data_IF_734493530360
#
_entry.id   IF_734493530360
#
_cell.length_a   1.000
_cell.length_b   1.000
_cell.length_c   1.000
_cell.angle_alpha   90.00
_cell.angle_beta   90.00
_cell.angle_gamma   90.00
#
_symmetry.space_group_name_H-M   'P 1'
#
loop_
_entity.id
_entity.type
_entity.pdbx_description
1 polymer ?
#
# COMPACT_ATOMS: atom_id res chain seq x y z
N UNK A 1 15.36 5.22 -19.92
CA UNK A 1 14.97 4.07 -18.91
C UNK A 1 15.12 4.40 -17.46
N UNK A 2 14.28 4.38 -16.57
CA UNK A 2 14.98 4.62 -14.97
C UNK A 2 15.89 2.93 -14.61
N UNK A 3 16.99 3.42 -14.01
CA UNK A 3 18.17 3.10 -13.79
C UNK A 3 17.20 2.27 -12.36
N UNK A 4 16.44 3.00 -11.76
CA UNK A 4 15.64 2.35 -10.54
C UNK A 4 14.55 0.97 -10.70
N UNK A 5 14.14 1.00 -11.75
CA UNK A 5 13.48 -0.01 -12.37
C UNK A 5 13.44 -1.16 -12.27
N UNK A 6 14.15 -1.81 -11.07
CA UNK A 6 14.17 -2.87 -10.49
C UNK A 6 13.09 -4.47 -10.98
N UNK A 7 12.30 -4.01 -11.50
CA UNK A 7 10.92 -4.99 -12.20
C UNK A 7 11.82 -5.34 -12.93
N UNK A 8 12.13 -4.87 -13.93
CA UNK A 8 13.20 -5.27 -15.52
C UNK A 8 13.79 -6.78 -14.66
N UNK A 9 14.43 -7.06 -13.69
CA UNK A 9 14.94 -8.24 -13.43
C UNK A 9 14.16 -9.55 -13.57
N UNK A 10 12.72 -9.44 -13.49
CA UNK A 10 11.64 -10.20 -14.30
C UNK A 10 11.74 -10.88 -15.62
N UNK A 11 12.23 -10.06 -16.27
CA UNK A 11 12.38 -10.34 -17.74
C UNK A 11 13.54 -11.15 -17.86
N UNK A 12 14.65 -11.95 -16.98
CA UNK A 12 15.49 -12.31 -17.39
C UNK A 12 14.78 -13.79 -16.67
N UNK A 13 15.29 -14.67 -17.67
CA UNK A 13 14.81 -16.21 -17.82
C UNK A 13 15.05 -17.26 -16.25
N UNK A 14 16.62 -16.21 -15.87
CA UNK A 14 17.21 -16.80 -14.54
C UNK A 14 16.33 -16.31 -13.17
N UNK A 15 15.28 -14.99 -13.66
CA UNK A 15 14.58 -14.66 -12.25
C UNK A 15 13.77 -16.22 -11.64
N UNK A 16 13.41 -16.58 -10.37
CA UNK A 16 13.33 -17.48 -9.56
C UNK A 16 12.59 -17.26 -9.06
N UNK A 17 11.45 -16.16 -9.13
CA UNK A 17 9.50 -15.68 -8.19
C UNK A 17 9.04 -16.40 -8.90
N UNK A 18 8.20 -16.62 -8.40
CA UNK A 18 6.95 -17.71 -8.56
C UNK A 18 5.64 -16.66 -7.55
N UNK A 19 4.26 -17.32 -8.01
CA UNK A 19 3.21 -17.01 -7.67
C UNK A 19 2.65 -18.43 -7.31
N UNK A 20 1.90 -18.79 -6.62
CA UNK A 20 1.14 -20.05 -6.37
C UNK A 20 -0.13 -19.12 -6.13
N UNK A 21 -1.23 -19.84 -6.90
CA UNK A 21 -2.39 -19.75 -6.50
C UNK A 21 -3.21 -21.17 -6.85
N UNK A 22 -4.24 -21.82 -5.87
CA UNK A 22 -4.62 -23.06 -5.34
C UNK A 22 -3.52 -23.51 -5.04
N UNK A 23 -3.40 -24.35 -5.90
CA UNK A 23 -2.06 -26.06 -5.76
C UNK A 23 -1.95 -25.58 -6.88
N UNK A 24 -1.49 -24.88 -7.93
CA UNK A 24 -0.68 -24.37 -8.86
C UNK A 24 0.65 -23.42 -8.49
N UNK A 25 1.84 -23.78 -9.01
CA UNK A 25 2.87 -22.67 -9.02
C UNK A 25 3.05 -21.97 -10.32
N UNK A 26 3.35 -20.92 -10.64
CA UNK A 26 3.38 -20.29 -11.84
C UNK A 26 5.23 -19.53 -11.81
N UNK A 27 5.65 -19.56 -12.93
CA UNK A 27 6.96 -18.64 -13.19
C UNK A 27 6.77 -17.38 -13.57
N UNK A 28 6.91 -16.53 -12.61
CA UNK A 28 6.63 -15.33 -13.02
C UNK A 28 7.13 -15.00 -14.37
N UNK A 29 8.45 -14.90 -14.90
CA UNK A 29 9.39 -15.18 -15.95
C UNK A 29 8.53 -15.56 -17.14
N UNK A 30 7.42 -16.62 -16.95
CA UNK A 30 7.20 -17.28 -18.37
C UNK A 30 5.86 -16.99 -18.30
N UNK A 31 5.04 -16.11 -16.87
CA UNK A 31 3.73 -15.56 -17.43
C UNK A 31 3.84 -14.17 -17.70
N UNK A 32 5.04 -13.45 -17.44
CA UNK A 32 5.13 -11.82 -17.86
C UNK A 32 5.67 -12.10 -19.20
N UNK A 33 6.10 -12.92 -19.99
CA UNK A 33 6.01 -13.05 -21.51
C UNK A 33 5.17 -13.51 -21.99
N UNK A 34 4.13 -14.23 -21.60
CA UNK A 34 3.01 -14.39 -22.32
C UNK A 34 2.53 -13.00 -22.73
N UNK A 35 2.22 -11.70 -22.34
CA UNK A 35 1.98 -10.95 -22.26
C UNK A 35 2.68 -9.35 -23.01
N UNK A 36 3.61 -10.65 -23.71
CA UNK A 36 4.42 -9.54 -24.50
C UNK A 36 4.33 -9.10 -26.01
N UNK A 37 3.11 -9.76 -26.38
CA UNK A 37 2.37 -9.30 -27.11
C UNK A 37 1.95 -7.63 -27.68
N UNK A 38 1.71 -7.48 -25.56
CA UNK A 38 0.87 -5.70 -25.77
C UNK A 38 1.76 -5.08 -25.30
N UNK A 39 3.89 -5.28 -26.19
CA UNK A 39 4.07 -4.30 -26.24
C UNK A 39 4.32 -3.28 -27.01
N UNK A 40 4.93 -2.63 -27.17
CA UNK A 40 4.74 -1.17 -28.26
C UNK A 40 6.09 -0.89 -27.97
N UNK A 41 6.36 0.35 -28.98
CA UNK A 41 7.79 0.89 -29.04
C UNK A 41 7.47 2.13 -27.68
N UNK A 42 6.46 2.61 -28.04
CA UNK A 42 6.20 3.79 -26.71
C UNK A 42 5.86 3.11 -25.37
N UNK A 43 6.12 3.59 -24.27
CA UNK A 43 4.90 3.67 -22.83
C UNK A 43 3.45 3.81 -23.19
N UNK A 44 3.16 2.83 -22.74
CA UNK A 44 1.55 2.72 -22.74
C UNK A 44 1.19 3.22 -21.37
N UNK A 45 0.00 3.77 -20.76
CA UNK A 45 -0.62 4.00 -19.85
C UNK A 45 -2.21 2.25 -19.47
N UNK A 46 -1.34 1.91 -18.64
CA UNK A 46 -2.41 0.84 -18.34
C UNK A 46 -3.05 0.64 -16.83
N UNK A 47 -4.62 0.79 -17.18
CA UNK A 47 -5.48 0.50 -16.20
C UNK A 47 -5.58 -0.77 -16.14
N UNK A 48 -5.45 -0.83 -14.42
CA UNK A 48 -5.55 -2.66 -14.11
C UNK A 48 -6.59 -2.38 -12.92
N UNK A 49 -8.04 -3.64 -13.13
CA UNK A 49 -8.43 -3.61 -11.83
C UNK A 49 -7.79 -4.87 -11.30
N UNK A 50 -7.68 -4.70 -9.85
CA UNK A 50 -6.81 -5.42 -9.03
C UNK A 50 -7.72 -6.16 -8.43
N UNK A 51 -7.31 -7.50 -8.59
CA UNK A 51 -7.72 -8.47 -7.81
C UNK A 51 -6.44 -9.33 -7.16
N UNK A 52 -6.29 -10.18 -6.25
CA UNK A 52 -5.37 -10.92 -5.44
C UNK A 52 -5.20 -12.42 -6.20
N UNK A 53 -5.08 -12.20 -7.44
CA UNK A 53 -5.37 -13.65 -8.33
C UNK A 53 -3.98 -13.37 -9.67
N UNK A 54 -3.70 -14.33 -9.74
CA UNK A 54 -2.47 -14.52 -10.23
C UNK A 54 -2.18 -13.48 -11.69
N UNK A 55 -2.99 -14.20 -12.43
CA UNK A 55 -3.23 -12.86 -13.40
C UNK A 55 -3.20 -11.49 -13.56
N UNK A 56 -3.46 -10.78 -12.31
CA UNK A 56 -4.45 -9.83 -12.11
C UNK A 56 -2.77 -9.18 -11.81
N UNK A 57 -1.96 -10.33 -10.75
CA UNK A 57 -0.32 -9.54 -10.24
C UNK A 57 0.49 -9.66 -11.44
N UNK A 58 0.66 -10.79 -12.42
CA UNK A 58 1.47 -10.95 -13.79
C UNK A 58 1.16 -9.77 -14.46
N UNK A 59 0.01 -9.05 -14.78
CA UNK A 59 -0.47 -7.84 -15.17
C UNK A 59 0.45 -6.85 -14.88
N UNK A 60 -0.15 -6.16 -13.86
CA UNK A 60 0.83 -5.77 -12.82
C UNK A 60 2.36 -5.58 -13.25
N UNK A 61 3.04 -6.29 -12.89
CA UNK A 61 4.46 -6.44 -13.07
C UNK A 61 4.75 -6.73 -14.28
N UNK A 62 4.14 -7.36 -15.16
CA UNK A 62 4.48 -7.16 -16.85
C UNK A 62 4.40 -5.23 -17.47
N UNK A 63 3.37 -5.02 -16.78
CA UNK A 63 3.43 -3.21 -17.17
C UNK A 63 4.72 -2.76 -16.35
N UNK A 64 4.88 -2.87 -15.29
CA UNK A 64 6.58 -2.41 -14.49
C UNK A 64 7.64 -2.69 -15.39
N UNK A 65 7.55 -3.92 -15.50
CA UNK A 65 8.74 -4.69 -16.31
C UNK A 65 9.25 -3.85 -17.79
N UNK A 66 8.51 -3.78 -18.43
CA UNK A 66 8.25 -3.11 -19.77
C UNK A 66 8.20 -1.68 -19.67
N UNK A 67 8.00 -0.67 -18.23
CA UNK A 67 8.24 0.51 -18.72
C UNK A 67 6.87 1.21 -19.19
N UNK A 68 6.24 0.86 -18.78
CA UNK A 68 5.15 1.00 -18.89
C UNK A 68 4.29 2.06 -17.55
N UNK A 69 3.06 2.87 -17.44
CA UNK A 69 2.42 3.49 -16.53
C UNK A 69 1.56 2.33 -16.03
N UNK A 70 1.46 2.28 -14.42
CA UNK A 70 0.09 1.65 -14.72
C UNK A 70 -0.98 2.48 -13.71
N UNK A 71 -2.26 2.51 -13.77
CA UNK A 71 -2.97 3.11 -12.83
C UNK A 71 -3.69 1.56 -12.46
N UNK A 72 -4.07 1.78 -10.94
CA UNK A 72 -3.88 0.54 -10.03
C UNK A 72 -5.57 1.16 -9.19
N UNK A 73 -6.99 0.21 -9.44
CA UNK A 73 -7.97 0.76 -9.38
C UNK A 73 -8.55 -0.50 -8.69
N UNK A 74 -9.77 -0.66 -7.27
CA UNK A 74 -10.01 -1.60 -6.68
C UNK A 74 -11.12 -2.00 -8.25
N UNK A 75 -11.04 -4.03 -7.78
CA UNK A 75 -12.03 -4.61 -8.82
C UNK A 75 -13.39 -4.56 -8.34
N UNK A 76 -13.52 -3.65 -7.22
CA UNK A 76 -15.05 -3.63 -7.12
C UNK A 76 -15.51 -2.16 -7.28
N UNK A 77 -14.37 -1.09 -8.40
CA UNK A 77 -15.19 0.02 -8.82
C UNK A 77 -16.24 0.17 -9.37
N UNK A 78 -16.87 0.93 -8.79
CA UNK A 78 -18.24 1.08 -9.59
C UNK A 78 -17.89 1.31 -10.84
N UNK A 79 -19.19 1.52 -12.12
CA UNK A 79 -18.31 1.32 -13.80
C UNK A 79 -19.01 2.42 -14.09
N UNK A 80 -19.94 3.31 -13.72
CA UNK A 80 -19.65 5.04 -14.07
C UNK A 80 -18.27 5.70 -13.82
N UNK A 81 -18.09 5.18 -12.19
CA UNK A 81 -16.75 5.60 -11.81
C UNK A 81 -15.59 4.99 -12.62
N UNK A 82 -15.62 4.20 -13.35
CA UNK A 82 -14.60 3.54 -14.11
C UNK A 82 -14.49 4.45 -15.87
N UNK A 83 -15.62 4.10 -15.67
CA UNK A 83 -15.83 5.23 -17.51
C UNK A 83 -15.50 6.68 -17.35
N UNK A 84 -15.80 7.30 -16.05
CA UNK A 84 -15.21 8.72 -15.82
C UNK A 84 -13.61 9.15 -15.46
N UNK A 85 -13.28 7.70 -15.26
CA UNK A 85 -11.90 7.70 -15.08
C UNK A 85 -11.06 7.20 -16.02
N UNK A 86 -11.37 6.75 -17.49
CA UNK A 86 -11.03 5.97 -18.40
C UNK A 86 -11.02 7.87 -19.36
N UNK A 87 -12.03 8.33 -19.27
CA UNK A 87 -12.27 9.68 -20.10
C UNK A 87 -10.89 10.71 -19.40
N UNK A 88 -11.17 10.30 -18.36
CA UNK A 88 -9.93 11.56 -18.08
C UNK A 88 -8.59 11.15 -18.13
N UNK A 89 -8.30 9.81 -18.34
CA UNK A 89 -7.06 9.60 -17.97
C UNK A 89 -6.53 8.74 -19.76
N UNK A 90 -7.66 8.46 -20.37
CA UNK A 90 -7.51 7.95 -21.70
C UNK A 90 -6.55 6.65 -21.77
N UNK A 91 -6.53 5.78 -20.90
CA UNK A 91 -4.95 4.72 -20.86
C UNK A 91 -5.23 4.23 -22.32
N UNK A 92 -3.92 3.24 -22.29
CA UNK A 92 -3.95 2.87 -23.97
C UNK A 92 -4.22 1.05 -23.88
N UNK A 93 -4.10 0.67 -22.95
CA UNK A 93 -4.10 -0.68 -22.26
C UNK A 93 -5.52 -0.79 -21.27
N UNK A 94 -6.44 -1.24 -20.85
CA UNK A 94 -7.59 -1.76 -19.99
C UNK A 94 -7.49 -3.31 -19.46
N UNK A 95 -7.15 -3.62 -18.18
CA UNK A 95 -7.26 -5.29 -17.80
C UNK A 95 -8.44 -5.16 -17.04
N UNK A 96 -8.89 -6.29 -17.01
CA UNK A 96 -10.22 -5.84 -16.53
C UNK A 96 -10.86 -7.50 -16.52
N UNK A 97 -11.87 -8.14 -15.31
CA UNK A 97 -12.88 -8.69 -15.24
C UNK A 97 -14.22 -8.82 -16.06
N UNK A 98 -14.10 -7.16 -15.75
CA UNK A 98 -15.60 -6.47 -16.56
C UNK A 98 -15.84 -7.36 -18.23
N UNK A 99 -16.87 -7.95 -18.28
CA UNK A 99 -17.26 -8.32 -19.98
C UNK A 99 -17.74 -7.31 -20.38
N UNK A 100 -18.11 -6.03 -20.01
CA UNK A 100 -18.86 -4.98 -20.89
C UNK A 100 -17.82 -4.28 -21.75
N UNK A 101 -18.06 -4.04 -22.64
CA UNK A 101 -17.26 -3.17 -23.55
C UNK A 101 -16.91 -1.30 -23.32
N UNK A 102 -15.65 -1.10 -23.11
CA UNK A 102 -15.81 0.29 -22.59
C UNK A 102 -15.46 0.70 -24.14
N UNK A 103 -16.64 2.07 -24.24
CA UNK A 103 -16.05 2.64 -25.63
C UNK A 103 -15.31 3.00 -26.14
N UNK A 104 -14.64 2.97 -27.39
CA UNK A 104 -13.38 3.46 -27.73
C UNK A 104 -12.16 2.30 -27.47
N UNK A 105 -12.90 0.67 -26.90
CA UNK A 105 -12.15 0.04 -26.56
C UNK A 105 -11.79 -1.46 -27.22
N UNK A 106 -11.18 -2.29 -28.23
CA UNK A 106 -11.63 -3.68 -28.32
C UNK A 106 -10.77 -4.42 -27.69
N UNK A 107 -11.59 -5.50 -27.55
CA UNK A 107 -10.52 -6.91 -26.46
C UNK A 107 -9.97 -7.31 -27.59
N UNK A 108 -8.49 -7.26 -27.01
CA UNK A 108 -7.40 -8.09 -27.82
C UNK A 108 -7.28 -9.46 -27.31
N UNK A 109 -7.17 -10.17 -26.73
CA UNK A 109 -7.29 -11.25 -25.88
C UNK A 109 -8.45 -11.68 -24.18
N UNK A 110 -9.06 -12.49 -24.41
CA UNK A 110 -8.80 -12.78 -22.75
C UNK A 110 -8.24 -14.10 -22.85
N UNK A 111 -7.62 -13.92 -21.11
CA UNK A 111 -6.32 -14.89 -20.42
C UNK A 111 -7.25 -14.97 -18.95
N UNK A 112 -7.53 -16.20 -18.43
CA UNK A 112 -7.84 -16.34 -17.30
C UNK A 112 -9.19 -15.87 -16.73
N UNK A 113 -10.23 -15.22 -17.46
CA UNK A 113 -11.08 -14.69 -17.27
C UNK A 113 -10.73 -12.97 -17.24
N UNK A 114 -9.86 -12.55 -17.77
CA UNK A 114 -9.54 -10.81 -17.84
C UNK A 114 -9.13 -10.86 -19.33
N UNK A 115 -9.98 -10.26 -19.25
CA UNK A 115 -9.68 -9.24 -20.66
C UNK A 115 -8.91 -7.99 -20.52
N UNK A 116 -7.95 -8.09 -21.35
CA UNK A 116 -6.93 -7.18 -22.47
C UNK A 116 -8.04 -6.24 -23.52
N UNK A 117 -8.07 -4.74 -22.65
CA UNK A 117 -8.76 -4.26 -23.69
C UNK A 117 -7.58 -2.84 -24.08
N UNK A 118 -7.20 -3.15 -25.92
CA UNK A 118 -6.64 -2.26 -26.08
C UNK A 118 -7.00 -0.88 -26.90
N UNK A 119 -7.03 0.35 -26.70
CA UNK A 119 -7.56 1.65 -27.34
C UNK A 119 -7.24 1.37 -28.61
N UNK A 120 -8.60 2.03 -29.51
CA UNK A 120 -8.83 1.71 -30.75
C UNK A 120 -7.43 2.55 -31.51
N UNK A 121 -7.74 3.91 -30.84
CA UNK A 121 -6.84 5.14 -31.64
C UNK A 121 -5.47 5.04 -30.72
N UNK A 122 -4.50 5.58 -30.91
CA UNK A 122 -2.83 5.38 -30.03
C UNK A 122 -3.29 6.73 -29.28
N UNK A 123 -2.76 6.74 -27.89
CA UNK A 123 -3.06 7.69 -26.90
C UNK A 123 -2.23 8.62 -27.25
N UNK A 124 -2.12 10.17 -27.03
CA UNK A 124 -1.18 10.67 -27.24
C UNK A 124 -0.43 11.69 -25.94
N UNK A 125 -0.50 10.89 -24.66
CA UNK A 125 -0.65 11.18 -23.26
C UNK A 125 1.01 11.34 -23.60
N UNK A 126 1.54 12.49 -22.50
CA UNK A 126 2.84 12.46 -22.01
C UNK A 126 2.93 12.06 -21.04
N UNK A 127 4.25 11.61 -20.83
CA UNK A 127 4.98 11.02 -19.34
C UNK A 127 6.10 11.71 -18.75
N UNK A 128 6.02 11.91 -17.47
CA UNK A 128 7.32 12.45 -16.94
C UNK A 128 7.60 10.92 -16.89
N UNK A 129 9.33 10.91 -17.29
CA UNK A 129 10.56 10.11 -17.50
C UNK A 129 10.59 8.63 -16.61
N UNK A 130 10.25 9.58 -15.01
CA UNK A 130 10.43 8.64 -14.04
C UNK A 130 8.71 8.03 -13.71
N UNK A 131 7.72 8.52 -13.90
CA UNK A 131 6.15 8.00 -13.72
C UNK A 131 6.54 7.00 -13.77
N UNK A 132 5.70 5.59 -12.77
CA UNK A 132 5.92 4.41 -12.87
C UNK A 132 4.01 3.93 -12.47
N UNK A 133 3.95 4.52 -11.58
CA UNK A 133 2.26 4.07 -11.08
C UNK A 133 1.28 5.51 -10.94
N UNK A 134 0.56 4.87 -10.68
CA UNK A 134 -0.61 5.80 -10.16
C UNK A 134 -1.72 4.96 -9.25
N UNK A 135 -1.64 5.47 -7.45
CA UNK A 135 -2.26 4.94 -6.84
C UNK A 135 -3.55 5.65 -6.02
N UNK A 136 -4.68 5.64 -5.95
CA UNK A 136 -5.71 5.94 -5.28
C UNK A 136 -5.79 6.64 -4.17
N UNK A 137 -5.95 7.77 -3.77
CA UNK A 137 -6.08 7.99 -2.13
C UNK A 137 -7.56 7.80 -1.63
N UNK A 138 -7.29 7.24 -0.67
CA UNK A 138 -8.74 7.14 0.09
C UNK A 138 -9.59 8.13 0.66
N UNK A 139 -9.16 9.35 0.01
CA UNK A 139 -10.53 10.53 0.08
C UNK A 139 -11.54 10.38 -0.19
N UNK A 140 -12.51 10.85 0.48
CA UNK A 140 -14.17 10.07 0.40
C UNK A 140 -14.84 11.47 -0.53
N UNK A 141 -14.42 11.78 -1.59
CA UNK A 141 -15.41 12.44 -2.48
C UNK A 141 -15.04 11.95 -3.93
N UNK A 142 -15.82 11.28 -4.38
CA UNK A 142 -16.57 11.43 -6.02
C UNK A 142 -15.08 11.05 -6.88
N UNK A 143 -14.42 11.63 -7.28
CA UNK A 143 -13.67 11.60 -7.81
C UNK A 143 -11.94 10.90 -7.72
N UNK A 144 -11.47 9.83 -7.47
CA UNK A 144 -10.36 9.39 -6.78
C UNK A 144 -9.26 10.44 -7.40
N UNK A 145 -8.57 10.91 -6.62
CA UNK A 145 -7.25 11.75 -6.12
C UNK A 145 -6.11 10.49 -6.54
N UNK A 146 -5.22 10.39 -7.82
CA UNK A 146 -4.50 9.55 -7.47
C UNK A 146 -2.89 9.96 -7.04
N UNK A 147 -2.26 9.73 -6.73
CA UNK A 147 -0.41 9.56 -6.05
C UNK A 147 0.33 9.39 -7.49
N UNK A 148 1.03 9.99 -8.03
CA UNK A 148 1.94 10.04 -8.54
C UNK A 148 3.32 9.19 -8.07
N UNK A 149 3.60 8.23 -8.35
CA UNK A 149 4.90 7.57 -8.09
C UNK A 149 5.79 6.77 -9.18
N UNK A 150 7.11 7.52 -8.76
CA UNK A 150 7.67 7.02 -9.65
C UNK A 150 8.67 5.37 -9.77
N UNK A 151 9.42 5.44 -10.50
CA UNK A 151 10.10 4.21 -9.83
C UNK A 151 11.42 4.43 -9.32
N UNK A 152 12.18 5.18 -9.11
CA UNK A 152 12.37 5.54 -7.96
C UNK A 152 11.71 5.71 -6.42
N UNK A 153 10.80 6.10 -6.29
CA UNK A 153 10.06 6.31 -5.11
C UNK A 153 9.77 4.52 -4.50
N UNK A 154 9.52 3.74 -5.85
CA UNK A 154 8.81 2.55 -5.15
C UNK A 154 10.23 1.39 -5.14
N UNK A 155 11.71 1.75 -5.61
CA UNK A 155 13.36 1.19 -5.60
C UNK A 155 13.14 1.51 -4.13
N UNK A 156 13.23 2.71 -3.57
CA UNK A 156 13.62 2.85 -2.08
C UNK A 156 12.95 2.43 -1.36
N UNK A 157 11.55 2.92 -1.43
CA UNK A 157 10.88 2.11 -0.29
C UNK A 157 10.87 0.50 -0.33
N UNK A 158 10.78 -0.11 -1.27
CA UNK A 158 10.74 -1.43 -1.47
C UNK A 158 12.07 -1.87 -1.21
N UNK A 159 13.22 -1.35 -1.23
CA UNK A 159 14.82 -1.80 -0.64
C UNK A 159 14.98 -1.63 1.29
N UNK A 160 14.21 -0.55 1.42
CA UNK A 160 13.89 -0.14 2.65
C UNK A 160 12.91 -1.42 3.33
N UNK A 161 11.99 -1.81 3.34
CA UNK A 161 11.28 -2.91 3.59
C UNK A 161 11.80 -4.22 3.89
N UNK A 162 12.46 -4.58 2.42
CA UNK A 162 13.52 -6.10 1.85
C UNK A 162 14.44 -5.97 3.24
N UNK A 163 15.21 -4.69 3.90
CA UNK A 163 16.49 -4.69 4.78
C UNK A 163 15.36 -4.75 6.21
N UNK A 164 14.77 -4.16 6.41
CA UNK A 164 13.99 -4.38 7.97
C UNK A 164 13.36 -5.24 8.39
N UNK A 165 12.42 -5.95 7.55
CA UNK A 165 12.05 -7.29 7.30
C UNK A 165 12.47 -8.74 7.06
N UNK A 166 13.83 -7.91 6.38
CA UNK A 166 15.08 -9.57 6.25
C UNK A 166 14.31 -10.33 5.60
N UNK A 167 13.61 -10.11 4.10
CA UNK A 167 12.69 -10.77 3.43
C UNK A 167 14.32 -11.53 2.63
N UNK A 168 14.68 -12.72 2.61
CA UNK A 168 15.30 -13.49 1.83
C UNK A 168 14.51 -13.75 0.34
N UNK A 169 15.72 -14.94 -0.80
CA UNK A 169 14.96 -15.48 -1.46
C UNK A 169 14.20 -16.82 -1.26
N UNK A 170 13.29 -17.36 -1.77
CA UNK A 170 12.25 -18.48 -1.34
C UNK A 170 11.11 -18.41 -0.28
N UNK A 171 11.22 -17.15 0.61
CA UNK A 171 10.25 -16.38 1.36
C UNK A 171 8.79 -16.55 0.45
N UNK A 172 7.93 -16.88 1.53
CA UNK A 172 6.77 -16.90 0.64
C UNK A 172 5.85 -16.55 1.84
N UNK A 173 5.04 -15.27 1.04
CA UNK A 173 4.06 -14.77 1.80
C UNK A 173 2.68 -14.52 0.82
N UNK A 174 1.81 -14.63 1.96
CA UNK A 174 0.32 -14.43 1.38
C UNK A 174 -0.61 -12.98 1.26
N UNK A 175 -1.17 -12.84 0.13
CA UNK A 175 -2.06 -11.63 0.01
C UNK A 175 -3.05 -11.69 0.67
N UNK A 176 -3.14 -10.44 1.68
CA UNK A 176 -4.15 -10.47 2.40
C UNK A 176 -5.35 -8.82 2.18
N UNK A 177 -4.21 -8.25 1.41
CA UNK A 177 -4.92 -6.67 1.09
C UNK A 177 -5.13 -6.79 -0.28
N UNK A 178 -5.70 -6.01 -0.78
CA UNK A 178 -6.06 -5.44 -2.40
C UNK A 178 -4.51 -4.68 -2.46
N UNK A 179 -4.02 -5.23 -3.63
CA UNK A 179 -2.52 -4.27 -4.14
C UNK A 179 -2.87 -3.12 -5.00
N UNK A 180 -4.20 -3.00 -5.19
CA UNK A 180 -4.93 -1.24 -5.45
C UNK A 180 -4.08 -0.28 -4.31
N UNK A 181 -4.37 -0.63 -3.16
CA UNK A 181 -3.92 -0.04 -2.06
C UNK A 181 -3.09 -0.65 -1.94
N UNK A 182 -2.02 0.21 -1.24
CA UNK A 182 -0.63 0.63 -1.13
C UNK A 182 0.26 0.18 -0.68
N UNK A 183 -0.19 -0.82 0.66
CA UNK A 183 0.55 -1.65 1.59
C UNK A 183 0.28 -2.70 1.27
N UNK A 184 -1.01 -3.47 0.10
CA UNK A 184 -0.93 -4.62 -0.48
C UNK A 184 -0.03 -4.74 -1.21
N UNK A 185 0.39 -3.50 -2.35
CA UNK A 185 1.47 -3.22 -3.45
C UNK A 185 3.02 -3.73 -2.76
N UNK A 186 2.90 -2.85 -1.24
CA UNK A 186 4.42 -2.94 -0.85
C UNK A 186 4.50 -4.33 -0.88
N UNK A 187 3.96 -5.45 -0.15
CA UNK A 187 4.14 -7.16 0.17
C UNK A 187 4.36 -7.39 -1.35
N UNK A 188 3.69 -6.99 -2.11
CA UNK A 188 3.95 -7.88 -3.57
C UNK A 188 5.74 -7.18 -4.37
N UNK A 189 5.74 -6.14 -4.28
CA UNK A 189 6.78 -4.98 -4.80
C UNK A 189 8.29 -6.10 -3.71
N UNK A 190 8.06 -6.10 -2.15
CA UNK A 190 8.72 -6.69 -1.64
C UNK A 190 9.02 -7.88 -1.54
N UNK A 191 8.83 -9.00 -2.48
CA UNK A 191 8.97 -10.07 -2.70
C UNK A 191 9.23 -10.39 -4.13
N UNK A 192 8.74 -9.58 -4.64
CA UNK A 192 9.38 -9.07 -6.21
C UNK A 192 10.89 -8.96 -6.11
N UNK A 193 11.34 -7.93 -5.41
CA UNK A 193 12.55 -7.23 -5.47
C UNK A 193 13.60 -8.30 -4.97
N UNK A 194 13.18 -9.36 -3.88
CA UNK A 194 14.28 -10.28 -3.97
C UNK A 194 13.03 -11.57 -4.35
N UNK A 195 13.23 -12.71 -5.20
CA UNK A 195 12.93 -13.50 -5.74
C UNK A 195 12.44 -14.55 -5.05
N UNK A 196 11.20 -14.61 -4.42
CA UNK A 196 10.57 -14.61 -3.36
C UNK A 196 8.96 -15.58 -3.99
N UNK A 197 8.10 -15.97 -3.52
CA UNK A 197 7.03 -16.86 -3.88
C UNK A 197 5.89 -16.00 -3.19
N UNK A 198 4.61 -15.88 -3.90
CA UNK A 198 3.88 -15.06 -3.33
C UNK A 198 2.63 -16.22 -3.64
N UNK A 199 1.76 -16.04 -2.81
CA UNK A 199 0.30 -16.64 -2.85
C UNK A 199 -0.68 -15.96 -2.87
N UNK A 200 -1.17 -16.21 -4.21
CA UNK A 200 -2.18 -15.07 -4.81
C UNK A 200 -3.89 -15.69 -4.07
N UNK A 201 -4.12 -15.44 -3.28
CA UNK A 201 -5.26 -15.36 -2.41
C UNK A 201 -6.35 -13.83 -2.61
N UNK A 202 -7.57 -14.96 -2.74
CA UNK A 202 -8.53 -13.50 -3.09
C UNK A 202 -9.50 -13.67 -2.21
N UNK A 203 -9.69 -14.65 -0.75
CA UNK A 203 -10.63 -15.01 0.22
C UNK A 203 -10.12 -13.74 1.39
N UNK A 204 -11.01 -14.46 2.49
CA UNK A 204 -10.32 -13.78 4.25
C UNK A 204 -9.64 -13.91 4.70
N UNK A 205 -9.49 -13.42 6.02
CA UNK A 205 -8.22 -14.26 6.74
C UNK A 205 -9.06 -15.43 7.97
N UNK A 206 -10.71 -14.94 7.54
CA UNK A 206 -11.69 -15.76 8.63
C UNK A 206 -11.66 -17.33 8.42
N UNK A 207 -11.31 -17.41 6.39
CA UNK A 207 -11.40 -18.53 6.19
C UNK A 207 -10.78 -19.97 6.67
N UNK A 208 -11.01 -20.82 6.65
CA UNK A 208 -10.19 -22.01 6.59
C UNK A 208 -9.02 -22.32 5.73
N UNK A 209 -9.57 -21.97 4.78
CA UNK A 209 -8.65 -21.92 3.57
C UNK A 209 -7.71 -21.37 3.80
N UNK A 210 -7.13 -19.74 4.00
CA UNK A 210 -6.52 -19.08 4.44
C UNK A 210 -5.51 -20.09 5.65
N UNK A 211 -5.98 -20.53 6.32
CA UNK A 211 -5.24 -21.19 7.44
C UNK A 211 -4.41 -22.64 6.60
N UNK A 212 -5.75 -23.23 5.73
CA UNK A 212 -4.72 -24.41 4.92
C UNK A 212 -3.47 -24.05 3.84
N UNK A 213 -3.93 -22.70 3.71
CA UNK A 213 -2.58 -22.41 2.58
C UNK A 213 -1.22 -22.10 3.42
N UNK A 214 -1.54 -21.36 4.46
CA UNK A 214 -0.71 -21.08 5.14
C UNK A 214 0.52 -22.60 5.40
N UNK A 215 -0.13 -23.55 6.31
CA UNK A 215 0.34 -24.58 6.82
C UNK A 215 0.59 -25.27 5.50
N UNK A 216 -0.28 -25.47 4.43
CA UNK A 216 0.12 -25.94 3.27
C UNK A 216 1.90 -25.88 2.57
N UNK A 217 1.86 -24.44 2.39
CA UNK A 217 2.78 -23.86 1.76
C UNK A 217 4.01 -23.59 2.44
N UNK A 218 3.96 -23.71 3.61
CA UNK A 218 4.77 -22.95 4.76
C UNK A 218 5.18 -21.59 4.54
N UNK A 219 3.91 -21.10 4.93
CA UNK A 219 4.01 -19.12 4.52
C UNK A 219 4.61 -18.39 5.62
N UNK A 220 5.47 -17.64 5.45
CA UNK A 220 6.28 -17.06 6.15
C UNK A 220 5.96 -15.71 6.93
N UNK A 221 5.32 -15.21 5.83
CA UNK A 221 4.58 -13.51 6.31
C UNK A 221 3.31 -13.82 6.02
N UNK A 222 2.54 -12.99 6.55
CA UNK A 222 1.62 -11.99 6.08
C UNK A 222 1.16 -10.50 6.56
N UNK A 223 0.70 -9.59 5.78
CA UNK A 223 0.38 -8.39 6.61
C UNK A 223 -1.33 -7.97 6.93
N UNK A 224 -1.78 -7.08 7.83
CA UNK A 224 -2.92 -6.91 7.89
C UNK A 224 -3.34 -5.41 8.06
N UNK A 225 -4.23 -5.14 8.16
CA UNK A 225 -5.12 -3.73 8.80
C UNK A 225 -6.11 -4.18 10.41
N UNK A 226 -6.09 -3.17 10.64
CA UNK A 226 -6.53 -3.05 12.59
C UNK A 226 -7.70 -4.26 12.56
N UNK A 227 -8.47 -4.12 11.57
CA UNK A 227 -9.93 -5.25 11.28
C UNK A 227 -9.72 -6.24 11.25
N UNK A 228 -8.48 -7.10 10.30
CA UNK A 228 -7.59 -8.50 10.20
C UNK A 228 -7.64 -8.53 11.75
N UNK A 229 -6.80 -7.62 12.45
CA UNK A 229 -6.43 -8.46 13.82
C UNK A 229 -7.68 -8.52 14.75
N UNK A 230 -8.41 -7.95 14.73
CA UNK A 230 -9.51 -7.85 15.74
C UNK A 230 -10.73 -9.33 15.10
N UNK A 231 -10.45 -9.47 14.13
CA UNK A 231 -10.99 -10.71 13.50
C UNK A 231 -9.98 -11.99 13.96
N UNK A 232 -9.05 -11.84 14.11
CA UNK A 232 -7.89 -12.81 14.11
C UNK A 232 -8.07 -12.71 15.45
N UNK A 233 -7.78 -12.03 16.43
CA UNK A 233 -8.13 -12.33 17.76
C UNK A 233 -9.68 -13.04 17.90
N UNK A 234 -10.79 -12.67 17.27
CA UNK A 234 -11.95 -13.68 17.80
C UNK A 234 -11.67 -14.98 17.37
N UNK A 235 -10.85 -15.20 16.13
CA UNK A 235 -11.05 -16.47 15.82
C UNK A 235 -10.00 -17.11 16.67
N UNK A 236 -9.41 -16.86 17.77
CA UNK A 236 -8.21 -17.35 18.54
C UNK A 236 -7.26 -17.92 17.59
N UNK A 237 -6.77 -16.90 17.12
CA UNK A 237 -5.00 -17.51 16.24
C UNK A 237 -4.58 -18.14 16.78
N UNK A 238 -4.19 -18.15 18.13
CA UNK A 238 -3.26 -19.23 18.77
C UNK A 238 -3.25 -20.56 18.53
N UNK A 239 -4.36 -20.99 17.90
CA UNK A 239 -5.46 -22.72 17.64
C UNK A 239 -4.59 -23.09 16.51
N UNK A 240 -4.32 -21.87 15.61
CA UNK A 240 -3.67 -22.87 14.48
C UNK A 240 -2.04 -22.93 14.64
N UNK A 241 -1.81 -23.68 13.74
CA UNK A 241 -0.34 -23.97 13.42
C UNK A 241 -0.01 -22.90 12.28
N UNK A 242 0.95 -22.20 13.14
CA UNK A 242 1.83 -20.97 12.62
C UNK A 242 2.69 -20.89 12.56
N UNK A 243 3.12 -22.67 12.74
CA UNK A 243 4.75 -23.00 12.90
C UNK A 243 5.99 -22.41 11.86
N UNK A 244 5.34 -21.82 10.34
CA UNK A 244 6.06 -21.08 9.19
C UNK A 244 6.59 -19.84 9.15
N UNK A 245 5.63 -19.26 10.10
CA UNK A 245 5.41 -17.98 9.99
C UNK A 245 6.73 -17.32 10.90
N UNK A 246 7.66 -15.93 10.26
CA UNK A 246 8.81 -15.83 10.58
C UNK A 246 8.17 -14.22 11.35
N UNK A 247 7.23 -13.58 10.63
CA UNK A 247 7.03 -12.61 11.25
C UNK A 247 5.21 -12.38 10.45
N UNK A 248 4.47 -10.94 11.31
CA UNK A 248 3.29 -10.99 10.38
C UNK A 248 3.27 -9.03 11.21
N UNK A 249 2.99 -8.50 10.03
CA UNK A 249 3.30 -6.85 9.82
C UNK A 249 1.33 -6.63 9.90
N UNK A 250 1.23 -4.96 10.82
CA UNK A 250 0.50 -4.20 10.70
C UNK A 250 0.72 -2.86 10.51
N UNK A 251 -0.49 -2.11 9.27
CA UNK A 251 -0.29 -1.12 9.00
C UNK A 251 -1.74 -0.28 9.06
N UNK A 252 -2.04 0.47 8.13
CA UNK A 252 -3.05 1.35 7.13
C UNK A 252 -4.04 1.76 8.42
N UNK A 253 -4.03 1.51 9.75
CA UNK A 253 -4.72 2.55 10.67
C UNK A 253 -3.65 2.57 12.54
N UNK A 254 -4.59 2.89 13.14
CA UNK A 254 -4.16 2.29 14.45
C UNK A 254 -4.55 1.40 15.18
N UNK A 255 -3.89 0.76 16.10
CA UNK A 255 -3.99 -0.79 16.67
C UNK A 255 -4.08 -0.40 18.13
N UNK A 256 -5.21 -0.48 18.96
CA UNK A 256 -5.71 -0.70 20.40
C UNK A 256 -4.01 -1.31 20.85
N UNK A 257 -3.68 -0.35 21.89
CA UNK A 257 -2.57 -0.61 23.18
C UNK A 257 -2.74 -2.00 23.40
N UNK A 258 -3.87 -3.02 24.09
CA UNK A 258 -4.40 -4.26 24.62
C UNK A 258 -4.14 -5.14 23.43
N UNK A 259 -4.51 -4.52 22.02
CA UNK A 259 -4.41 -5.62 20.70
C UNK A 259 -2.83 -5.56 20.43
N UNK A 260 -2.14 -4.72 20.38
CA UNK A 260 -0.61 -4.54 20.15
C UNK A 260 0.10 -5.89 21.52
N UNK A 261 -0.52 -5.89 22.69
CA UNK A 261 0.35 -6.19 23.71
C UNK A 261 -0.43 -7.51 23.67
N UNK A 262 -1.47 -7.94 23.33
CA UNK A 262 -2.07 -9.28 22.92
C UNK A 262 -1.48 -10.18 21.93
N UNK A 263 -1.24 -9.47 20.72
CA UNK A 263 -0.47 -9.87 19.32
C UNK A 263 0.83 -9.93 19.66
N UNK A 264 1.45 -9.31 20.42
CA UNK A 264 2.91 -9.69 20.59
C UNK A 264 3.49 -10.65 21.91
N UNK A 265 2.43 -10.79 22.59
CA UNK A 265 2.38 -12.37 23.55
C UNK A 265 2.41 -13.33 23.28
N UNK A 266 1.35 -13.57 22.26
CA UNK A 266 0.68 -14.83 21.67
C UNK A 266 1.29 -14.98 20.53
N UNK A 267 2.33 -14.33 19.75
CA UNK A 267 3.59 -14.47 19.19
C UNK A 267 4.67 -14.81 19.06
N UNK A 268 5.46 -14.11 20.56
CA UNK A 268 6.82 -14.59 21.13
C UNK A 268 6.94 -15.47 21.21
N UNK A 269 5.69 -16.83 21.65
CA UNK A 269 5.99 -17.69 22.45
C UNK A 269 5.86 -18.30 21.28
N UNK A 270 5.66 -18.31 20.39
CA UNK A 270 5.57 -19.05 18.63
C UNK A 270 6.71 -18.07 17.98
N UNK A 271 8.04 -18.00 18.61
CA UNK A 271 8.62 -17.41 17.87
C UNK A 271 8.45 -16.26 16.69
N UNK A 272 7.41 -15.48 16.47
CA UNK A 272 6.83 -14.76 15.52
C UNK A 272 6.93 -13.43 15.71
N UNK A 273 7.88 -12.52 15.12
CA UNK A 273 7.56 -11.34 15.24
C UNK A 273 6.57 -10.47 15.24
N UNK A 274 5.88 -9.51 15.54
CA UNK A 274 4.67 -8.98 15.02
C UNK A 274 5.35 -7.32 15.05
N UNK A 275 4.99 -6.95 14.12
CA UNK A 275 5.74 -5.56 13.66
C UNK A 275 4.55 -4.78 13.16
N UNK A 276 4.63 -3.18 14.02
CA UNK A 276 3.76 -2.23 13.53
C UNK A 276 4.19 -1.52 12.92
N UNK A 277 3.73 -0.84 11.67
CA UNK A 277 4.17 -0.25 10.75
C UNK A 277 3.48 1.40 10.79
N UNK A 278 4.24 2.60 10.24
CA UNK A 278 3.63 3.97 9.54
C UNK A 278 3.64 3.92 8.49
N UNK A 279 3.05 4.62 7.43
CA UNK A 279 2.94 4.87 6.00
C UNK A 279 1.68 5.56 5.52
N UNK A 280 1.55 6.06 4.42
CA UNK A 280 0.99 6.71 3.32
C UNK A 280 0.94 6.48 2.02
N UNK A 281 -0.07 6.24 1.37
CA UNK A 281 0.26 6.50 -0.23
C UNK A 281 1.07 7.65 -0.68
N UNK A 282 1.50 8.54 -0.09
CA UNK A 282 2.28 9.85 -0.84
C UNK A 282 3.68 9.93 0.08
N UNK A 283 3.74 8.65 0.56
CA UNK A 283 5.19 8.04 0.59
C UNK A 283 5.33 6.82 0.30
N UNK A 284 4.83 6.10 -1.05
CA UNK A 284 4.43 4.85 -2.14
C UNK A 284 4.32 3.84 -1.16
N UNK A 285 4.02 3.82 0.47
CA UNK A 285 3.57 2.78 1.77
C UNK A 285 4.11 3.25 2.60
N UNK A 286 5.31 2.79 3.20
CA UNK A 286 6.08 2.72 4.81
C UNK A 286 6.89 4.10 4.61
N UNK A 287 6.91 4.32 5.46
CA UNK A 287 7.59 5.45 6.34
C UNK A 287 8.38 5.11 7.36
N UNK A 288 7.70 4.17 8.77
CA UNK A 288 8.32 4.01 9.72
C UNK A 288 8.12 2.05 10.18
N UNK A 289 8.30 2.39 11.22
CA UNK A 289 8.13 0.63 11.99
C UNK A 289 8.52 1.01 13.13
N UNK A 290 7.88 -0.26 14.33
CA UNK A 290 8.49 -0.40 15.38
C UNK A 290 9.13 -1.63 15.62
N UNK A 291 10.58 -1.80 15.68
CA UNK A 291 11.41 -3.02 15.67
C UNK A 291 9.98 -3.80 17.43
N UNK A 292 10.29 -5.03 17.05
CA UNK A 292 9.18 -6.03 17.92
C UNK A 292 9.86 -5.96 19.32
N UNK A 293 10.87 -5.47 19.25
CA UNK A 293 11.35 -5.41 21.04
C UNK A 293 10.80 -4.42 21.84
N UNK A 294 9.98 -3.39 20.85
CA UNK A 294 9.57 -2.24 21.72
C UNK A 294 8.39 -2.16 22.01
N UNK A 295 7.58 -3.04 21.33
CA UNK A 295 6.06 -3.63 21.72
C UNK A 295 5.44 -3.06 22.68
N UNK A 296 6.37 -3.68 24.15
CA UNK A 296 5.78 -3.33 25.05
C UNK A 296 6.18 -2.17 25.64
N UNK A 297 6.82 -1.28 25.29
CA UNK A 297 7.63 -0.53 26.16
C UNK A 297 7.22 1.07 25.51
N UNK A 298 6.98 1.03 23.97
CA UNK A 298 6.54 2.16 23.35
C UNK A 298 5.78 1.54 22.22
N UNK A 299 4.19 1.12 23.17
CA UNK A 299 3.70 0.17 22.31
C UNK A 299 2.25 1.10 20.90
N UNK A 300 2.34 2.54 21.34
CA UNK A 300 1.81 3.31 20.31
C UNK A 300 3.13 4.06 19.41
N UNK A 301 3.84 3.83 19.69
CA UNK A 301 5.07 4.43 18.69
C UNK A 301 4.72 3.95 17.32
N UNK A 302 4.77 4.66 16.28
CA UNK A 302 5.38 4.53 14.58
C UNK A 302 6.74 3.89 14.45
N UNK A 303 7.39 4.27 15.46
CA UNK A 303 8.79 4.04 15.59
C UNK A 303 9.77 5.11 15.15
N UNK A 304 10.88 5.14 14.90
CA UNK A 304 11.94 6.28 14.89
C UNK A 304 11.84 7.27 13.31
N UNK A 305 11.14 5.98 12.00
CA UNK A 305 11.64 6.86 10.86
C UNK A 305 12.66 6.06 10.58
N UNK A 306 12.15 5.33 9.23
CA UNK A 306 13.25 5.03 8.26
C UNK A 306 14.28 6.12 8.17
N UNK A 307 15.43 5.62 8.60
CA UNK A 307 16.88 6.42 7.46
C UNK A 307 16.74 8.20 8.49
N UNK A 308 15.99 8.05 9.71
CA UNK A 308 15.45 8.88 10.96
C UNK A 308 14.95 10.25 9.61
N UNK A 309 13.87 10.14 9.27
CA UNK A 309 13.04 10.57 8.13
C UNK A 309 12.14 11.91 8.86
N UNK A 310 12.08 11.67 10.06
CA UNK A 310 10.76 12.55 10.71
C UNK A 310 11.10 13.97 11.15
N UNK A 311 10.66 14.63 11.04
CA UNK A 311 10.49 16.15 11.92
C UNK A 311 9.56 16.46 12.47
N UNK A 312 9.02 17.12 13.79
CA UNK A 312 7.72 17.73 13.72
C UNK A 312 8.32 18.90 13.73
N UNK A 313 6.72 19.47 12.90
CA UNK A 313 7.11 21.43 13.22
C UNK A 313 5.65 22.22 13.45
N UNK A 314 6.10 23.34 13.77
CA UNK A 314 4.64 23.57 14.39
C UNK A 314 3.87 24.04 13.63
N UNK A 315 2.75 24.21 14.23
CA UNK A 315 1.25 24.22 13.66
C UNK A 315 0.93 25.55 13.17
N UNK A 316 1.73 26.45 13.67
CA UNK A 316 1.32 27.95 13.41
C UNK A 316 2.59 28.85 12.55
N UNK A 317 3.87 28.31 12.92
CA UNK A 317 4.62 28.89 12.19
C UNK A 317 5.23 28.25 11.50
N UNK A 318 5.11 26.49 11.25
CA UNK A 318 5.64 25.80 10.04
C UNK A 318 7.04 25.37 10.64
N UNK A 319 7.88 26.19 11.24
CA UNK A 319 9.23 25.85 12.14
C UNK A 319 9.22 24.53 12.30
N UNK A 320 10.96 23.88 12.83
CA UNK A 320 11.03 22.56 13.45
C UNK A 320 10.70 22.73 14.54
N UNK A 321 10.10 21.55 15.38
CA UNK A 321 10.37 21.70 17.03
C UNK A 321 11.40 20.70 17.25
N UNK A 322 12.27 21.31 18.03
CA UNK A 322 13.34 20.30 18.73
C UNK A 322 13.36 19.65 20.16
N UNK A 323 12.44 20.59 20.68
CA UNK A 323 11.90 19.71 22.22
C UNK A 323 11.00 18.76 21.99
N UNK A 324 11.53 17.88 22.82
CA UNK A 324 10.51 16.61 22.90
C UNK A 324 9.08 16.66 23.59
N UNK A 325 8.34 15.80 23.76
CA UNK A 325 6.74 15.63 24.04
C UNK A 325 5.82 16.88 23.65
N UNK A 326 6.49 17.52 22.78
CA UNK A 326 5.76 19.09 21.95
C UNK A 326 4.96 18.49 21.14
N UNK A 327 3.45 18.81 20.61
CA UNK A 327 2.60 18.67 19.77
C UNK A 327 2.96 19.47 18.28
N UNK A 328 3.15 18.47 17.24
CA UNK A 328 3.11 19.16 16.27
C UNK A 328 2.39 18.72 14.53
N UNK A 329 3.01 19.38 13.76
CA UNK A 329 2.69 18.39 12.48
C UNK A 329 3.86 17.38 12.44
N UNK A 330 3.80 16.24 12.14
CA UNK A 330 4.80 15.09 11.54
C UNK A 330 4.98 15.57 9.98
N UNK A 331 6.37 16.05 9.77
CA UNK A 331 6.77 16.13 8.36
C UNK A 331 7.58 14.98 7.90
N UNK A 332 7.88 14.31 6.99
CA UNK A 332 8.31 13.19 6.65
C UNK A 332 9.04 13.77 5.13
N UNK A 333 10.87 12.87 5.43
CA UNK A 333 11.66 13.54 4.82
C UNK A 333 12.31 11.78 3.50
N UNK A 334 11.90 11.62 2.58
CA UNK A 334 12.64 10.29 1.90
C UNK A 334 12.17 10.32 0.57
N UNK A 335 13.38 9.49 -0.49
CA UNK A 335 13.19 8.94 -1.49
C UNK A 335 11.84 8.16 -2.01
N UNK A 336 11.07 8.09 -0.97
CA UNK A 336 9.97 7.31 -1.31
C UNK A 336 8.81 8.17 -1.61
N UNK A 337 9.10 9.50 -1.08
CA UNK A 337 7.61 10.67 -1.29
C UNK A 337 7.51 10.36 -3.03
N UNK A 338 6.16 10.51 -2.98
CA UNK A 338 5.37 10.54 -4.30
C UNK A 338 5.69 11.97 -5.20
N UNK A 339 5.93 11.98 -6.31
CA UNK A 339 6.01 13.40 -7.49
C UNK A 339 4.93 14.61 -6.95
N UNK A 340 3.79 14.00 -6.58
CA UNK A 340 2.74 15.11 -6.28
C UNK A 340 1.48 13.97 -6.75
N UNK A 341 0.27 14.55 -6.75
CA UNK A 341 -0.88 14.21 -7.24
C UNK A 341 -0.85 14.09 -8.90
N UNK A 342 -2.10 13.42 -9.41
CA UNK A 342 -3.14 13.59 -10.40
C UNK A 342 -3.91 13.93 -10.59
N UNK A 343 -5.35 14.57 -11.17
CA UNK A 343 -6.21 14.58 -11.08
C UNK A 343 -6.76 13.88 -12.65
N UNK A 344 -5.86 14.47 -13.93
CA UNK A 344 -5.40 14.07 -15.42
C UNK A 344 -4.61 13.49 -15.89
N UNK A 345 -4.63 13.21 -17.43
CA UNK A 345 -3.44 13.11 -17.65
C UNK A 345 -3.09 13.92 -17.95
N UNK A 346 -3.18 15.09 -18.26
CA UNK A 346 -2.09 16.19 -18.54
C UNK A 346 -1.31 16.19 -17.17
N UNK A 347 -1.22 15.83 -15.98
CA UNK A 347 -0.45 15.57 -14.54
C UNK A 347 0.59 14.71 -14.58
N UNK A 348 0.10 13.56 -15.68
CA UNK A 348 1.25 12.55 -15.83
C UNK A 348 2.62 12.93 -16.48
N UNK A 349 2.68 14.57 -17.03
CA UNK A 349 3.81 14.77 -17.34
C UNK A 349 4.40 16.21 -16.68
N UNK A 350 3.86 16.16 -15.38
CA UNK A 350 4.52 16.86 -14.36
C UNK A 350 5.74 16.41 -13.56
N UNK A 351 7.04 17.36 -13.18
CA UNK A 351 7.84 16.81 -12.55
C UNK A 351 7.58 16.70 -11.57
N UNK A 352 8.61 16.23 -10.50
CA UNK A 352 8.29 16.15 -8.83
C UNK A 352 8.41 17.06 -8.03
N UNK A 353 7.13 17.55 -7.94
CA UNK A 353 6.85 18.69 -6.92
C UNK A 353 6.48 18.40 -5.55
N UNK A 354 7.12 17.45 -5.10
CA UNK A 354 7.68 17.15 -3.69
C UNK A 354 9.18 17.00 -2.97
N UNK A 355 9.70 16.93 -4.05
CA UNK A 355 11.09 17.29 -3.63
C UNK A 355 11.44 16.56 -2.77
N UNK A 356 10.83 15.13 -2.48
CA UNK A 356 11.22 14.17 -1.22
C UNK A 356 10.78 14.73 -0.28
N UNK A 357 9.75 16.19 0.00
CA UNK A 357 9.37 16.05 1.58
C UNK A 357 7.79 15.68 1.27
N UNK A 358 7.13 15.63 2.83
CA UNK A 358 6.05 14.91 3.13
C UNK A 358 5.35 15.62 4.29
N UNK A 359 3.97 16.87 4.33
CA UNK A 359 3.55 17.27 5.33
C UNK A 359 2.04 16.25 5.17
N UNK A 360 2.68 15.71 6.28
CA UNK A 360 1.52 14.08 6.59
C UNK A 360 -0.07 14.69 6.87
N UNK A 361 -0.31 15.62 7.49
CA UNK A 361 -1.58 16.13 7.73
C UNK A 361 -1.56 15.31 9.32
N UNK A 362 -0.02 14.30 9.73
CA UNK A 362 -0.86 13.96 10.57
C UNK A 362 -0.11 14.47 12.27
N UNK A 363 -0.42 15.11 12.96
CA UNK A 363 -0.21 15.85 14.55
C UNK A 363 0.14 14.75 15.08
N UNK A 364 1.85 14.78 15.94
CA UNK A 364 2.15 13.99 17.16
C UNK A 364 3.43 14.68 17.63
N UNK A 365 4.26 13.91 18.24
CA UNK A 365 5.21 14.41 19.26
C UNK A 365 6.40 13.36 19.02
N UNK A 366 7.53 13.62 19.16
CA UNK A 366 8.92 12.57 19.44
C UNK A 366 8.95 12.67 20.87
N UNK A 367 9.59 11.91 21.87
CA UNK A 367 9.79 11.35 22.67
C UNK A 367 11.02 11.12 22.94
N UNK A 368 11.92 11.38 24.23
CA UNK A 368 12.99 11.64 24.65
C UNK A 368 13.91 10.41 23.51
N UNK A 369 13.37 9.92 23.76
CA UNK A 369 13.76 8.45 23.05
C UNK A 369 14.10 8.24 21.28
N UNK A 370 13.40 9.49 20.82
CA UNK A 370 13.31 10.21 20.19
C UNK A 370 12.09 8.86 19.14
N UNK A 371 11.45 8.28 19.49
CA UNK A 371 10.12 7.82 19.05
C UNK A 371 9.52 8.90 18.89
N UNK A 372 8.63 8.81 17.80
CA UNK A 372 7.41 9.29 17.15
C UNK A 372 6.16 8.47 17.83
N UNK A 373 5.14 9.22 17.62
CA UNK A 373 3.80 9.21 17.98
C UNK A 373 2.66 10.36 17.10
N UNK A 374 1.79 9.35 16.49
CA UNK A 374 0.78 10.04 16.18
C UNK A 374 -0.76 10.50 17.03
N UNK A 375 -0.72 11.54 17.17
CA UNK A 375 -2.22 11.68 17.99
C UNK A 375 -3.48 11.71 17.29
N UNK A 376 -3.80 12.12 16.31
CA UNK A 376 -4.32 12.40 15.37
C UNK A 376 -4.05 13.11 13.79
N UNK A 377 -5.06 13.82 13.41
CA UNK A 377 -5.16 14.50 11.93
C UNK A 377 -5.10 15.88 12.35
N UNK A 378 -4.81 16.56 11.45
CA UNK A 378 -4.53 18.22 11.25
C UNK A 378 -6.00 18.34 11.18
N UNK A 379 -6.84 17.51 9.66
CA UNK A 379 -8.48 18.28 8.90
C UNK A 379 -9.47 17.76 10.23
N UNK A 380 -8.60 17.13 11.02
CA UNK A 380 -9.57 16.18 12.46
C UNK A 380 -9.48 17.35 13.79
N UNK A 381 -8.96 17.96 13.67
CA UNK A 381 -8.60 19.11 14.86
C UNK A 381 -9.59 20.50 14.18
N UNK A 382 -10.51 20.96 15.41
CA UNK A 382 -11.51 21.78 15.39
C UNK A 382 -10.75 22.94 16.09
N UNK A 383 -11.22 24.70 15.89
CA UNK A 383 -10.40 25.54 16.90
C UNK A 383 -12.05 26.02 17.74
N UNK A 384 -11.77 25.64 18.61
CA UNK A 384 -13.20 26.51 19.52
C UNK A 384 -12.47 27.19 20.16
N UNK A 385 -13.34 28.37 20.57
CA UNK A 385 -12.83 29.55 21.54
C UNK A 385 -11.20 29.61 21.52
N UNK A 386 -10.19 29.55 20.27
CA UNK A 386 -9.09 29.53 20.65
C UNK A 386 -8.15 28.33 21.25
N UNK A 387 -8.62 27.26 21.63
CA UNK A 387 -8.68 25.78 21.81
C UNK A 387 -8.48 25.00 21.07
N UNK A 388 -7.71 24.40 20.44
CA UNK A 388 -7.61 23.35 19.25
C UNK A 388 -7.84 22.14 19.82
N UNK A 389 -9.19 21.36 19.63
CA UNK A 389 -10.39 20.64 19.89
C UNK A 389 -9.73 19.27 19.07
N UNK A 390 -9.31 18.05 19.28
CA UNK A 390 -8.92 16.50 18.44
C UNK A 390 -10.80 16.25 18.47
N UNK A 391 -11.04 15.64 17.43
CA UNK A 391 -12.28 15.19 17.32
C UNK A 391 -12.23 13.70 17.75
N UNK A 392 -11.42 13.49 17.35
CA UNK A 392 -11.00 12.06 17.81
C UNK A 392 -11.07 11.33 19.23
N UNK A 393 -10.64 12.35 20.07
CA UNK A 393 -10.41 12.39 21.13
C UNK A 393 -12.32 12.54 21.99
N UNK A 394 -12.96 13.28 21.53
CA UNK A 394 -14.65 13.30 21.60
C UNK A 394 -15.22 12.13 20.84
N UNK A 395 -14.71 11.79 20.27
CA UNK A 395 -15.44 10.30 19.48
C UNK A 395 -15.13 9.31 20.45
N UNK A 396 -13.93 9.39 21.08
CA UNK A 396 -13.70 8.18 22.15
C UNK A 396 -14.32 8.55 23.38
N UNK A 397 -14.42 9.97 23.86
CA UNK A 397 -15.18 10.10 24.88
C UNK A 397 -16.72 9.15 25.08
N UNK A 398 -16.87 10.11 23.64
CA UNK A 398 -18.99 9.55 23.42
C UNK A 398 -18.67 8.13 23.39
N UNK A 399 -17.78 6.94 22.74
CA UNK A 399 -17.49 6.16 22.58
C UNK A 399 -17.76 5.35 24.06
N UNK A 400 -16.93 5.63 25.03
CA UNK A 400 -17.29 5.14 26.39
C UNK A 400 -18.75 5.50 26.72
N UNK A 401 -19.75 6.19 26.32
CA UNK A 401 -20.66 5.95 26.82
C UNK A 401 -21.95 5.48 26.09
N UNK A 402 -21.86 5.72 24.65
CA UNK A 402 -22.77 5.81 23.98
C UNK A 402 -22.00 4.26 23.08
N UNK A 403 -22.64 3.48 22.44
CA UNK A 403 -22.14 2.55 21.32
C UNK A 403 -22.70 3.40 19.99
N UNK A 404 -21.69 3.25 18.73
CA UNK A 404 -22.11 3.64 17.64
C UNK A 404 -22.18 4.56 16.99
N UNK A 405 -21.62 6.08 18.02
CA UNK A 405 -21.40 7.39 17.53
C UNK A 405 -20.29 7.83 16.36
N UNK A 406 -20.79 8.37 15.27
CA UNK A 406 -19.92 9.26 14.73
C UNK A 406 -20.43 10.78 15.16
N UNK A 407 -18.95 11.33 15.27
CA UNK A 407 -18.99 12.61 15.79
C UNK A 407 -18.57 13.51 14.16
N UNK A 408 -19.40 14.50 13.64
CA UNK A 408 -19.40 15.22 12.58
C UNK A 408 -19.41 16.63 12.62
N UNK A 409 -18.48 17.50 12.51
CA UNK A 409 -18.76 18.87 12.85
C UNK A 409 -18.99 19.59 11.59
N UNK A 410 -19.92 20.51 11.87
CA UNK A 410 -20.76 21.26 11.05
C UNK A 410 -20.65 22.64 11.38
N UNK A 411 -19.30 23.32 10.38
CA UNK A 411 -18.78 24.77 10.98
C UNK A 411 -20.29 25.54 10.30
N UNK A 412 -21.06 25.76 11.78
CA UNK A 412 -22.08 26.93 10.75
C UNK A 412 -22.01 28.07 11.09
N UNK A 413 -21.36 28.26 9.50
CA UNK A 413 -21.34 30.29 9.40
C UNK A 413 -22.36 30.71 9.53
#
# INVERSE_FOLDING_TARGET
MSKYNFFKKILRDNYKGEIIEGDKKYKIFNEVKKLNFLCTKKRNLVLIFCHNEMQSIISYLWALANNNIAILVNSNLDYNLAENLIKKYSPDIIITKYSNKFKNYNVEVEINKFFYLKKISSGKNKFFKDLALLLPTSGSTGSPKFVRISYKNLYYNTKDIVNYLHIKPFDITITTLPFSYTYGMSIINSHIFVPSKIIAYNGTVIERRFFELIKKWKVNSFGGVPLIFEMLKRLKLENFDLSSLKYITQAGGPLSKQLIKFFHNSFKKKKIKFITMYGSTEATSRMSYLPEKFNQTKTTSIGKGLQKSFKINDLNTGKEINENNKLGELVYFGKNVCLGYSLNSKDLSLKDQNKGILKTGDIGYKDEDGFFYVTGRLDRYVKIYDQRMNMDDIEKILLLKFSNICVKYKNKK
#
